data_IF_306540456888
#
_entry.id   IF_306540456888
#
_cell.length_a   1.000
_cell.length_b   1.000
_cell.length_c   1.000
_cell.angle_alpha   90.00
_cell.angle_beta   90.00
_cell.angle_gamma   90.00
#
_symmetry.space_group_name_H-M   'P 1'
#
loop_
_entity.id
_entity.type
_entity.pdbx_description
1 polymer ?
#
# COMPACT_ATOMS: atom_id res chain seq x y z
N UNK A 1 -18.45 -15.81 -5.19
CA UNK A 1 -18.32 -15.17 -6.07
C UNK A 1 -19.14 -14.83 -7.15
N UNK A 2 -19.55 -13.82 -7.89
CA UNK A 2 -20.19 -14.12 -9.13
C UNK A 2 -19.38 -14.18 -9.86
N UNK A 3 -18.74 -15.87 -9.86
CA UNK A 3 -18.24 -16.69 -10.91
C UNK A 3 -19.05 -16.55 -12.38
N UNK A 4 -20.27 -16.43 -12.30
CA UNK A 4 -21.02 -15.98 -13.84
C UNK A 4 -20.15 -15.04 -15.06
N UNK A 5 -19.67 -14.22 -14.13
CA UNK A 5 -18.57 -12.83 -15.16
C UNK A 5 -17.17 -13.82 -15.55
N UNK A 6 -16.94 -14.03 -16.43
CA UNK A 6 -15.66 -14.29 -16.66
C UNK A 6 -14.51 -13.77 -16.52
N UNK A 7 -14.84 -12.04 -16.57
CA UNK A 7 -13.35 -11.41 -15.77
C UNK A 7 -13.38 -11.07 -14.69
N UNK A 8 -14.68 -11.37 -13.65
CA UNK A 8 -13.93 -10.62 -12.35
C UNK A 8 -13.49 -12.41 -12.02
N UNK A 9 -14.10 -13.29 -12.63
CA UNK A 9 -13.83 -14.88 -11.72
C UNK A 9 -11.84 -14.72 -12.17
N UNK A 10 -11.92 -14.46 -13.45
CA UNK A 10 -10.06 -14.67 -13.81
C UNK A 10 -9.47 -13.41 -12.90
N UNK A 11 -10.20 -12.25 -12.28
CA UNK A 11 -9.48 -11.57 -11.59
C UNK A 11 -8.72 -12.21 -9.96
N UNK A 12 -9.95 -12.89 -9.56
CA UNK A 12 -10.35 -13.09 -8.26
C UNK A 12 -8.91 -14.59 -8.11
N UNK A 13 -9.13 -15.56 -9.56
CA UNK A 13 -8.44 -16.78 -9.26
C UNK A 13 -6.79 -16.73 -9.54
N UNK A 14 -6.50 -15.23 -9.94
CA UNK A 14 -5.24 -15.42 -9.58
C UNK A 14 -4.62 -15.39 -8.19
N UNK A 15 -5.23 -14.52 -7.20
CA UNK A 15 -5.09 -15.06 -5.70
C UNK A 15 -4.83 -16.10 -5.46
N UNK A 16 -5.70 -17.18 -6.26
CA UNK A 16 -6.05 -18.64 -5.77
C UNK A 16 -5.28 -19.56 -6.33
N UNK A 17 -4.14 -19.37 -7.26
CA UNK A 17 -3.05 -20.21 -7.48
C UNK A 17 -2.30 -20.32 -6.73
N UNK A 18 -1.74 -21.44 -6.98
CA UNK A 18 -0.06 -21.89 -6.70
C UNK A 18 0.75 -21.05 -7.01
N UNK A 19 1.60 -20.05 -6.98
CA UNK A 19 2.87 -18.94 -6.97
C UNK A 19 4.21 -19.76 -8.30
N UNK A 20 4.26 -21.01 -7.95
CA UNK A 20 4.77 -21.87 -9.13
C UNK A 20 4.70 -22.25 -9.77
N UNK A 21 3.08 -22.98 -9.87
CA UNK A 21 3.10 -23.97 -10.96
C UNK A 21 1.84 -23.25 -11.60
N UNK A 22 1.15 -22.08 -11.26
CA UNK A 22 0.18 -21.36 -11.62
C UNK A 22 -1.55 -22.20 -11.26
N UNK A 23 -1.45 -23.27 -11.12
CA UNK A 23 -2.73 -24.30 -10.90
C UNK A 23 -3.09 -23.54 -9.61
N UNK A 24 -4.54 -24.20 -9.78
CA UNK A 24 -5.71 -23.26 -8.94
C UNK A 24 -5.76 -24.22 -7.74
N UNK A 25 -5.84 -23.39 -6.64
CA UNK A 25 -6.08 -24.70 -5.06
C UNK A 25 -7.20 -25.56 -5.53
N UNK A 26 -7.29 -26.34 -5.06
CA UNK A 26 -8.20 -27.18 -4.78
C UNK A 26 -8.58 -28.34 -3.58
N UNK A 27 -9.51 -28.42 -2.78
CA UNK A 27 -9.97 -28.94 -1.82
C UNK A 27 -9.76 -30.78 -1.78
N UNK A 28 -10.37 -31.17 -2.92
CA UNK A 28 -10.44 -32.89 -3.10
C UNK A 28 -8.87 -33.42 -3.36
N UNK A 29 -7.94 -32.49 -3.82
CA UNK A 29 -6.31 -33.48 -3.95
C UNK A 29 -6.18 -32.04 -3.00
N UNK A 30 -5.46 -32.97 -2.16
CA UNK A 30 -4.28 -32.55 -0.99
C UNK A 30 -2.92 -32.15 -1.62
N UNK A 31 -2.53 -32.51 -2.68
CA UNK A 31 -1.67 -32.41 -3.73
C UNK A 31 -1.47 -31.08 -3.82
N UNK A 32 -2.83 -30.47 -4.66
CA UNK A 32 -3.22 -28.81 -4.51
C UNK A 32 -3.60 -27.86 -3.61
N UNK A 33 -3.53 -28.17 -2.44
CA UNK A 33 -3.62 -27.86 -0.76
C UNK A 33 -2.89 -26.63 -0.88
N UNK A 34 -3.40 -25.52 -0.60
CA UNK A 34 -2.58 -23.86 -0.44
C UNK A 34 -1.73 -24.13 0.97
N UNK A 35 -0.38 -23.51 0.85
CA UNK A 35 0.38 -23.43 1.48
C UNK A 35 1.25 -22.11 1.88
N UNK A 36 1.42 -21.40 2.89
CA UNK A 36 1.78 -19.71 2.86
C UNK A 36 3.20 -19.98 3.70
N UNK A 37 3.91 -19.14 2.49
CA UNK A 37 5.39 -19.25 3.06
C UNK A 37 5.52 -18.04 4.40
N UNK A 38 6.00 -17.85 5.82
CA UNK A 38 5.83 -16.64 6.22
C UNK A 38 6.52 -15.66 6.33
N UNK A 39 7.78 -15.54 5.31
CA UNK A 39 8.10 -14.45 5.68
C UNK A 39 8.04 -13.17 4.36
N UNK A 40 7.68 -14.13 3.20
CA UNK A 40 7.01 -13.54 1.95
C UNK A 40 5.44 -13.42 1.94
N UNK A 41 4.90 -14.42 2.09
CA UNK A 41 3.96 -14.44 1.85
C UNK A 41 3.16 -15.20 0.97
N UNK A 42 3.87 -15.75 -0.29
CA UNK A 42 3.82 -16.16 -1.70
C UNK A 42 3.15 -17.41 -1.11
N UNK A 43 1.91 -18.22 -1.68
CA UNK A 43 1.17 -19.25 -1.57
C UNK A 43 1.26 -20.27 -2.76
N UNK A 44 1.70 -21.30 -2.14
CA UNK A 44 2.40 -22.83 -3.06
C UNK A 44 1.87 -24.26 -3.22
N UNK A 45 0.99 -24.71 -3.44
CA UNK A 45 0.63 -26.08 -3.56
C UNK A 45 1.04 -27.29 -3.13
N UNK A 46 0.84 -27.81 -1.83
CA UNK A 46 1.31 -29.23 -1.43
C UNK A 46 2.87 -29.88 -2.35
N UNK A 47 2.21 -29.92 -3.29
CA UNK A 47 3.28 -30.50 -3.78
C UNK A 47 4.35 -30.11 -4.69
N UNK A 48 3.80 -28.59 -4.54
CA UNK A 48 5.45 -27.85 -5.41
C UNK A 48 6.01 -27.94 -3.83
N UNK A 49 5.58 -27.58 -2.44
CA UNK A 49 6.33 -27.20 -1.69
C UNK A 49 7.32 -28.64 -1.30
N UNK A 50 6.90 -29.90 -1.54
CA UNK A 50 7.16 -30.79 -1.16
C UNK A 50 8.57 -31.30 -2.47
N UNK A 51 8.15 -30.55 -3.50
CA UNK A 51 9.26 -30.53 -4.54
C UNK A 51 10.88 -29.90 -3.89
N UNK A 52 10.24 -28.52 -3.57
CA UNK A 52 10.85 -27.57 -3.55
C UNK A 52 11.41 -27.88 -1.51
N UNK A 53 11.38 -28.77 -1.06
CA UNK A 53 12.06 -29.14 0.24
C UNK A 53 13.32 -29.16 0.40
N UNK A 54 14.37 -29.28 -0.66
CA UNK A 54 15.01 -29.25 -0.80
C UNK A 54 16.26 -27.70 -1.04
N UNK A 55 15.45 -26.72 -1.00
CA UNK A 55 15.59 -25.42 -2.26
C UNK A 55 15.77 -24.75 -0.48
N UNK A 56 16.43 -23.44 -0.30
CA UNK A 56 16.44 -22.46 0.43
C UNK A 56 16.00 -21.22 0.42
N UNK A 57 15.29 -20.83 -0.43
CA UNK A 57 14.72 -19.64 -0.81
C UNK A 57 13.13 -19.81 -1.96
N UNK A 58 12.26 -19.44 -1.37
CA UNK A 58 11.22 -18.33 -2.39
C UNK A 58 11.71 -18.37 -3.76
N UNK A 59 11.07 -19.66 -4.83
CA UNK A 59 11.25 -19.22 -6.17
C UNK A 59 10.80 -17.82 -6.66
N UNK A 60 9.87 -17.62 -6.15
CA UNK A 60 9.62 -15.92 -6.57
C UNK A 60 10.11 -14.62 -6.26
N UNK A 61 10.63 -14.70 -4.93
CA UNK A 61 11.51 -13.29 -4.96
C UNK A 61 12.52 -13.70 -4.08
N UNK A 62 13.05 -14.90 -3.88
CA UNK A 62 14.45 -15.23 -3.43
C UNK A 62 14.86 -14.96 -1.77
N UNK A 63 13.66 -14.93 -1.42
CA UNK A 63 13.65 -14.96 0.02
C UNK A 63 13.66 -15.82 0.57
N UNK A 64 14.55 -15.75 1.53
CA UNK A 64 15.61 -17.14 2.54
C UNK A 64 14.45 -18.02 3.02
N UNK A 65 14.24 -19.13 3.27
CA UNK A 65 13.45 -19.63 4.10
C UNK A 65 13.84 -19.29 5.97
N UNK A 66 14.69 -19.20 5.57
CA UNK A 66 15.98 -19.73 6.91
C UNK A 66 16.06 -21.18 7.77
N UNK A 67 15.53 -21.27 9.18
CA UNK A 67 15.45 -22.74 9.26
C UNK A 67 13.97 -22.73 9.36
N UNK A 68 13.15 -22.77 8.81
CA UNK A 68 11.52 -22.64 8.62
C UNK A 68 11.79 -24.30 7.92
N UNK A 69 10.82 -25.41 8.56
CA UNK A 69 10.40 -26.59 7.69
C UNK A 69 9.64 -26.11 6.96
N UNK A 70 9.48 -25.84 5.37
CA UNK A 70 8.18 -25.14 4.99
C UNK A 70 7.08 -26.30 4.74
N UNK A 71 8.21 -27.74 4.72
CA UNK A 71 6.95 -28.82 4.52
C UNK A 71 6.39 -29.37 5.46
N UNK A 72 6.50 -28.35 6.44
CA UNK A 72 5.44 -29.17 7.76
C UNK A 72 4.51 -27.88 8.31
N UNK A 73 4.48 -26.87 6.88
CA UNK A 73 3.61 -25.65 7.58
C UNK A 73 2.08 -26.06 7.32
N UNK A 74 1.10 -25.71 7.58
CA UNK A 74 -0.23 -26.01 7.46
C UNK A 74 -1.22 -25.63 6.24
N UNK A 75 -1.81 -26.17 5.88
CA UNK A 75 -2.95 -25.92 4.77
C UNK A 75 -3.62 -24.21 5.09
N UNK A 76 -3.87 -23.49 4.10
CA UNK A 76 -4.64 -22.33 4.53
C UNK A 76 -5.60 -22.72 4.00
N UNK A 77 -6.40 -23.13 4.73
CA UNK A 77 -8.10 -23.39 4.62
C UNK A 77 -8.88 -21.32 4.41
N UNK A 78 -8.73 -20.81 5.05
CA UNK A 78 -8.96 -19.36 4.45
C UNK A 78 -9.43 -19.22 2.94
N UNK A 79 -8.25 -19.59 2.15
CA UNK A 79 -7.78 -19.66 0.78
C UNK A 79 -8.62 -20.44 -0.14
N UNK A 80 -9.07 -21.76 0.74
CA UNK A 80 -10.02 -22.79 -0.10
C UNK A 80 -11.16 -22.52 0.31
N UNK A 81 -11.51 -21.74 1.62
CA UNK A 81 -12.79 -21.28 1.43
C UNK A 81 -13.74 -19.96 0.78
N UNK A 82 -12.51 -19.33 -0.01
CA UNK A 82 -12.79 -18.41 -1.41
C UNK A 82 -13.33 -19.73 -2.29
N UNK A 83 -12.66 -20.71 -2.71
CA UNK A 83 -13.45 -21.58 -3.51
C UNK A 83 -14.42 -22.14 -3.43
N UNK A 84 -14.60 -22.52 -2.65
CA UNK A 84 -15.53 -24.02 -1.54
C UNK A 84 -16.79 -22.69 -0.98
N UNK A 85 -17.75 -23.12 -1.38
CA UNK A 85 -18.79 -22.65 -0.48
C UNK A 85 -18.66 -23.78 0.77
N UNK A 86 -18.93 -22.69 2.15
CA UNK A 86 -19.22 -23.82 3.39
C UNK A 86 -20.32 -24.92 3.38
N UNK A 87 -20.96 -24.88 2.56
CA UNK A 87 -21.83 -26.13 1.83
C UNK A 87 -21.55 -26.96 1.10
N UNK A 88 -20.80 -26.56 0.40
CA UNK A 88 -20.06 -27.78 -0.51
C UNK A 88 -18.70 -28.68 0.78
N UNK A 89 -18.42 -27.71 1.47
CA UNK A 89 -17.12 -28.48 2.42
C UNK A 89 -18.18 -29.65 3.37
N UNK A 90 -17.14 -30.52 3.39
CA UNK A 90 -17.99 -31.84 4.07
C UNK A 90 -18.42 -31.24 5.15
N UNK A 91 -20.02 -31.79 5.83
CA UNK A 91 -20.59 -31.49 6.97
C UNK A 91 -20.04 -31.97 8.35
N UNK A 92 -19.00 -33.16 8.26
CA UNK A 92 -18.74 -33.89 9.19
C UNK A 92 -17.30 -33.42 10.12
N UNK A 93 -16.60 -32.07 9.71
CA UNK A 93 -15.52 -31.66 9.79
C UNK A 93 -15.62 -30.87 11.30
N UNK A 94 -15.98 -31.77 12.20
CA UNK A 94 -15.36 -31.09 14.10
C UNK A 94 -13.58 -31.16 13.87
N UNK A 95 -13.23 -31.92 12.36
CA UNK A 95 -11.71 -31.65 11.99
C UNK A 95 -11.61 -30.41 10.30
N UNK A 96 -12.51 -29.49 10.58
CA UNK A 96 -11.93 -28.53 9.99
C UNK A 96 -10.79 -27.81 10.81
N UNK A 97 -10.28 -28.08 11.65
CA UNK A 97 -9.44 -27.65 12.63
C UNK A 97 -8.28 -29.06 12.88
N UNK A 98 -7.21 -28.83 12.90
CA UNK A 98 -6.00 -29.64 13.61
C UNK A 98 -5.30 -30.72 12.11
N UNK A 99 -5.19 -30.20 11.23
CA UNK A 99 -3.46 -30.68 10.58
C UNK A 99 -2.83 -29.55 10.99
N UNK A 100 -2.51 -28.81 12.02
CA UNK A 100 -1.26 -28.62 12.54
C UNK A 100 -0.62 -29.27 13.28
N UNK A 101 -1.13 -30.27 12.93
CA UNK A 101 -0.29 -31.68 13.91
C UNK A 101 0.89 -32.19 13.85
N UNK A 102 1.69 -31.37 12.91
CA UNK A 102 3.46 -32.02 12.84
C UNK A 102 4.65 -30.74 13.05
N UNK A 103 4.18 -29.22 12.92
CA UNK A 103 4.97 -28.11 12.81
C UNK A 103 5.68 -28.04 14.03
N UNK A 104 4.62 -28.05 15.40
CA UNK A 104 4.22 -27.46 16.73
C UNK A 104 4.04 -28.82 17.55
N UNK A 105 4.42 -29.31 18.52
CA UNK A 105 3.99 -30.09 19.50
C UNK A 105 3.58 -28.75 20.46
N UNK A 106 2.02 -28.25 20.15
CA UNK A 106 1.05 -26.98 20.87
C UNK A 106 0.48 -28.21 21.66
N UNK A 107 0.82 -27.17 23.07
CA UNK A 107 -0.33 -27.27 23.86
C UNK A 107 -1.69 -26.71 23.92
N UNK A 108 -2.57 -27.72 24.54
CA UNK A 108 -3.95 -27.51 24.28
C UNK A 108 -4.42 -25.24 24.42
N UNK A 109 -3.69 -25.05 25.03
CA UNK A 109 -4.21 -23.41 24.50
C UNK A 109 -3.46 -22.61 23.46
N UNK A 110 -2.24 -23.20 22.98
CA UNK A 110 -2.23 -22.62 21.74
C UNK A 110 -2.96 -23.31 20.54
N UNK A 111 -3.16 -24.53 20.64
CA UNK A 111 -4.36 -24.97 19.49
C UNK A 111 -5.52 -24.41 19.87
N UNK A 112 -6.57 -23.82 20.90
CA UNK A 112 -7.69 -23.31 20.92
C UNK A 112 -7.38 -21.55 20.07
N UNK A 113 -5.93 -20.84 20.86
CA UNK A 113 -5.72 -20.00 20.19
C UNK A 113 -5.47 -19.94 18.48
N UNK A 114 -4.62 -20.59 18.02
CA UNK A 114 -4.78 -20.62 16.24
C UNK A 114 -5.68 -20.91 15.76
N UNK A 115 -6.96 -21.81 16.06
CA UNK A 115 -7.79 -22.30 16.11
C UNK A 115 -9.04 -20.81 15.71
N UNK A 116 -9.07 -20.19 16.84
CA UNK A 116 -10.04 -18.65 16.68
C UNK A 116 -9.41 -17.80 15.76
N UNK A 117 -7.85 -17.61 15.51
CA UNK A 117 -7.30 -17.30 14.51
C UNK A 117 -7.90 -17.86 12.91
N UNK A 118 -7.88 -19.29 13.06
CA UNK A 118 -8.27 -19.36 11.69
C UNK A 118 -9.41 -19.00 11.46
N UNK A 119 -10.42 -19.16 11.94
CA UNK A 119 -11.86 -18.75 12.42
C UNK A 119 -12.19 -17.64 12.07
N UNK A 120 -11.02 -16.45 12.39
CA UNK A 120 -11.39 -15.16 11.87
C UNK A 120 -10.65 -14.59 10.64
N UNK A 121 -9.66 -15.60 10.16
CA UNK A 121 -9.11 -15.17 8.89
C UNK A 121 -10.50 -15.77 8.05
N UNK A 122 -11.43 -16.98 8.18
CA UNK A 122 -12.38 -17.57 7.48
C UNK A 122 -13.55 -16.26 7.47
N UNK A 123 -13.42 -15.44 8.57
CA UNK A 123 -14.41 -14.64 8.58
C UNK A 123 -13.81 -13.35 7.16
N UNK A 124 -12.73 -13.17 7.73
CA UNK A 124 -12.58 -12.16 6.41
C UNK A 124 -12.40 -13.24 4.75
N UNK A 125 -12.55 -13.82 4.92
CA UNK A 125 -12.42 -14.79 3.51
C UNK A 125 -14.24 -14.76 2.95
N UNK A 126 -15.15 -14.85 3.95
CA UNK A 126 -16.66 -14.43 3.56
C UNK A 126 -16.71 -12.85 3.33
N UNK A 127 -16.32 -11.77 4.34
CA UNK A 127 -16.15 -10.36 3.86
C UNK A 127 -15.75 -10.33 2.41
N UNK A 128 -14.49 -11.05 1.73
CA UNK A 128 -13.91 -10.29 0.97
C UNK A 128 -14.98 -11.30 -0.53
N UNK A 129 -15.66 -11.98 -0.14
CA UNK A 129 -16.79 -12.98 -1.17
C UNK A 129 -18.00 -11.93 -0.90
N UNK A 130 -18.91 -11.48 -0.29
CA UNK A 130 -19.61 -10.98 -0.14
C UNK A 130 -19.16 -9.27 -0.31
N UNK A 131 -17.94 -8.84 -0.43
CA UNK A 131 -17.95 -7.63 -1.35
C UNK A 131 -17.25 -7.57 -2.92
N UNK A 132 -16.85 -8.71 -3.31
CA UNK A 132 -17.16 -8.94 -4.51
C UNK A 132 -17.84 -8.81 -5.35
N UNK A 133 -19.18 -9.71 -4.46
CA UNK A 133 -20.75 -9.66 -5.27
C UNK A 133 -20.87 -8.15 -5.56
N UNK A 134 -20.46 -7.50 -4.74
CA UNK A 134 -21.26 -5.89 -4.81
C UNK A 134 -20.45 -5.32 -6.23
N UNK A 135 -20.85 -5.14 -7.46
CA UNK A 135 -20.25 -5.13 -8.73
C UNK A 135 -19.11 -3.39 -8.40
N UNK A 136 -19.14 -2.39 -7.17
CA UNK A 136 -18.48 -1.13 -7.05
C UNK A 136 -17.27 -1.61 -7.14
N UNK A 137 -15.90 -0.58 -7.92
CA UNK A 137 -14.81 -0.21 -7.80
C UNK A 137 -14.22 -0.61 -6.22
N UNK A 138 -14.16 -2.02 -5.84
CA UNK A 138 -13.45 -2.17 -4.72
C UNK A 138 -12.19 -3.05 -5.24
N UNK A 139 -11.48 -3.22 -6.16
CA UNK A 139 -10.31 -4.14 -6.58
C UNK A 139 -9.22 -3.97 -5.56
N UNK A 140 -8.60 -2.63 -5.73
CA UNK A 140 -7.50 -2.44 -4.53
C UNK A 140 -7.93 -3.04 -3.32
N UNK A 141 -8.79 -2.30 -2.24
CA UNK A 141 -9.12 -3.09 -1.34
C UNK A 141 -9.29 -4.18 -1.11
N UNK A 142 -9.97 -5.35 -2.02
CA UNK A 142 -10.17 -6.60 -2.32
C UNK A 142 -8.23 -7.39 -2.28
N UNK A 143 -7.67 -6.72 -3.78
CA UNK A 143 -6.32 -7.49 -3.48
C UNK A 143 -5.68 -7.55 -2.03
N UNK A 144 -5.63 -6.23 -1.28
CA UNK A 144 -5.24 -5.77 -0.16
C UNK A 144 -5.49 -6.88 1.12
N UNK A 145 -6.90 -7.38 0.96
CA UNK A 145 -7.57 -7.99 1.99
C UNK A 145 -7.04 -9.78 1.65
N UNK A 146 -6.20 -9.86 0.01
CA UNK A 146 -6.03 -11.14 -0.02
C UNK A 146 -4.70 -10.89 0.81
N UNK A 147 -4.05 -10.27 0.73
CA UNK A 147 -2.82 -10.06 1.32
C UNK A 147 -2.93 -10.89 2.52
N UNK A 148 -3.81 -10.20 3.68
CA UNK A 148 -4.18 -11.14 4.68
C UNK A 148 -4.45 -12.24 4.61
N UNK A 149 -5.38 -12.69 3.79
CA UNK A 149 -5.46 -14.34 3.48
C UNK A 149 -4.05 -15.19 3.37
N UNK A 150 -3.05 -14.43 2.17
CA UNK A 150 -1.71 -15.03 2.45
C UNK A 150 -1.05 -14.50 3.70
N UNK A 151 -1.40 -14.44 4.46
CA UNK A 151 -0.36 -14.65 6.02
C UNK A 151 -0.17 -15.42 6.52
N UNK A 152 1.28 -16.19 7.17
CA UNK A 152 0.72 -17.14 7.83
C UNK A 152 0.92 -17.10 9.29
N UNK A 153 -0.06 -17.50 9.90
CA UNK A 153 -0.34 -17.11 11.52
C UNK A 153 0.59 -18.26 12.19
N UNK A 154 0.84 -19.07 11.97
CA UNK A 154 1.55 -19.77 12.67
C UNK A 154 2.93 -19.59 13.46
N UNK A 155 3.91 -19.31 12.45
CA UNK A 155 5.35 -18.95 12.48
C UNK A 155 5.40 -17.40 13.27
N UNK A 156 6.25 -17.25 14.26
CA UNK A 156 6.57 -15.90 14.16
C UNK A 156 6.55 -14.92 13.31
N UNK A 157 7.44 -14.95 12.25
CA UNK A 157 7.94 -14.48 10.78
C UNK A 157 6.47 -13.89 10.00
N UNK A 158 5.23 -14.91 10.50
CA UNK A 158 4.20 -14.46 9.42
C UNK A 158 2.91 -13.98 10.00
N UNK A 159 3.41 -14.33 11.30
CA UNK A 159 2.63 -13.20 12.62
C UNK A 159 2.92 -11.96 12.40
N UNK A 160 4.57 -11.41 12.21
CA UNK A 160 4.65 -9.97 12.10
C UNK A 160 4.57 -9.94 10.87
N UNK A 161 4.50 -10.48 9.85
CA UNK A 161 4.22 -10.11 8.33
C UNK A 161 2.39 -9.57 8.14
N UNK A 162 1.65 -10.59 9.29
CA UNK A 162 0.20 -10.75 9.33
C UNK A 162 0.03 -9.13 9.94
N UNK A 163 0.47 -8.59 10.83
CA UNK A 163 0.68 -7.10 11.27
C UNK A 163 0.47 -6.02 10.33
N UNK A 164 1.74 -6.54 10.00
CA UNK A 164 2.32 -5.33 8.83
C UNK A 164 0.97 -5.02 7.92
N UNK A 165 0.54 -6.24 7.13
CA UNK A 165 -0.98 -6.09 6.55
C UNK A 165 -2.18 -5.67 6.90
N UNK A 166 -2.22 -5.98 8.50
CA UNK A 166 -3.24 -5.09 8.86
C UNK A 166 -3.09 -4.15 9.09
N UNK A 167 -2.03 -3.79 9.63
CA UNK A 167 -1.91 -1.99 9.76
C UNK A 167 -1.70 -1.09 8.53
N UNK A 168 -1.31 -1.65 7.07
CA UNK A 168 -1.62 -1.21 6.39
C UNK A 168 -2.81 -1.01 5.78
N UNK A 169 -3.63 -2.02 5.80
CA UNK A 169 -4.58 -2.32 5.68
C UNK A 169 -5.64 -0.85 6.53
N UNK A 170 -5.34 -0.68 7.35
CA UNK A 170 -6.10 -0.01 8.68
C UNK A 170 -5.80 1.65 7.68
N UNK A 171 -4.32 1.71 7.27
CA UNK A 171 -4.14 2.97 6.59
C UNK A 171 -4.85 3.59 5.51
N UNK A 172 -5.28 2.32 4.72
CA UNK A 172 -5.74 2.29 3.31
C UNK A 172 -7.62 2.85 4.05
N UNK A 173 -8.05 2.05 4.86
CA UNK A 173 -9.33 2.16 5.21
C UNK A 173 -9.79 3.91 5.50
N UNK A 174 -8.64 4.10 6.24
CA UNK A 174 -8.35 6.05 6.87
C UNK A 174 -8.66 6.44 5.46
N UNK A 175 -7.24 6.17 4.88
CA UNK A 175 -7.21 7.23 3.62
C UNK A 175 -8.86 7.12 2.48
N UNK A 176 -9.22 6.43 2.63
CA UNK A 176 -10.56 6.24 1.62
C UNK A 176 -11.66 6.86 2.51
N UNK A 177 -11.80 6.75 3.61
CA UNK A 177 -12.20 7.56 4.35
C UNK A 177 -12.40 9.40 4.48
N UNK A 178 -10.76 9.33 4.26
CA UNK A 178 -10.37 11.18 3.93
C UNK A 178 -11.10 11.59 2.87
N UNK A 179 -10.33 11.17 1.70
CA UNK A 179 -11.05 11.51 0.49
C UNK A 179 -11.82 11.60 0.46
N UNK A 180 -13.04 10.57 1.50
CA UNK A 180 -14.46 11.17 1.10
C UNK A 180 -15.12 12.58 1.55
N UNK A 181 -14.34 12.87 2.84
CA UNK A 181 -14.98 13.45 3.37
C UNK A 181 -14.54 14.90 3.42
N UNK A 182 -12.88 15.16 2.52
CA UNK A 182 -11.80 16.17 2.96
C UNK A 182 -12.59 17.16 1.84
N UNK A 183 -12.76 18.11 2.65
CA UNK A 183 -12.87 19.64 1.42
C UNK A 183 -12.02 20.02 0.68
N UNK A 184 -12.48 20.10 -0.66
CA UNK A 184 -11.41 20.53 -1.75
C UNK A 184 -10.75 21.77 -1.56
N UNK A 185 -11.53 22.84 -0.51
CA UNK A 185 -10.82 24.09 -0.34
C UNK A 185 -9.81 24.46 0.22
N UNK A 186 -10.09 23.30 1.60
CA UNK A 186 -9.08 22.86 2.67
C UNK A 186 -7.83 22.34 1.77
N UNK A 187 -8.16 21.15 1.18
CA UNK A 187 -7.08 20.73 0.25
C UNK A 187 -6.35 21.01 -0.59
N UNK A 188 -6.95 21.89 -1.01
CA UNK A 188 -5.93 23.48 -2.01
C UNK A 188 -5.06 24.15 -1.40
N UNK A 189 -5.65 24.63 -0.05
CA UNK A 189 -4.79 25.25 0.61
C UNK A 189 -3.50 24.66 1.67
N UNK A 190 -3.91 23.63 1.92
CA UNK A 190 -3.16 22.45 2.51
C UNK A 190 -2.00 21.89 2.17
N UNK A 191 -2.70 21.95 0.60
CA UNK A 191 -1.43 21.35 -0.36
C UNK A 191 -0.40 22.89 -0.57
N UNK A 192 -0.72 24.18 -1.36
CA UNK A 192 -0.13 25.01 -0.97
C UNK A 192 0.85 25.22 0.06
N UNK A 193 0.28 24.73 1.38
CA UNK A 193 1.00 25.35 2.60
C UNK A 193 2.36 24.00 2.54
N UNK A 194 1.99 22.89 2.08
CA UNK A 194 2.98 21.55 2.10
C UNK A 194 3.96 21.84 1.55
N UNK A 195 3.66 22.48 0.22
CA UNK A 195 4.52 22.74 -0.91
C UNK A 195 5.56 24.35 -0.60
N UNK A 196 5.49 25.07 0.58
CA UNK A 196 6.31 25.99 0.83
C UNK A 196 5.35 27.10 -0.73
N UNK A 197 4.56 27.02 -1.13
CA UNK A 197 3.98 27.97 -1.95
C UNK A 197 3.04 28.90 -1.21
N UNK A 198 3.62 30.09 -0.63
CA UNK A 198 3.58 31.05 0.30
C UNK A 198 2.59 31.95 -0.73
N UNK A 199 3.05 32.35 -2.07
CA UNK A 199 1.74 33.08 -3.00
C UNK A 199 2.08 32.53 -4.30
N UNK A 200 2.07 31.32 -4.44
CA UNK A 200 1.95 30.31 -5.71
C UNK A 200 0.88 29.31 -6.19
N UNK A 201 0.16 29.50 -7.17
CA UNK A 201 -0.57 28.40 -7.54
C UNK A 201 0.58 27.27 -8.03
N UNK A 202 0.06 26.23 -7.40
CA UNK A 202 0.70 25.14 -7.77
C UNK A 202 1.13 24.85 -9.28
N UNK A 203 2.17 24.69 -9.75
CA UNK A 203 2.61 24.88 -11.24
C UNK A 203 1.75 24.06 -12.35
N UNK A 204 1.58 24.50 -13.61
CA UNK A 204 0.22 23.73 -13.93
C UNK A 204 1.39 22.38 -14.85
N UNK A 205 0.59 21.38 -15.41
CA UNK A 205 1.65 20.32 -15.70
C UNK A 205 2.43 20.61 -17.09
N UNK A 206 2.12 21.36 -17.67
CA UNK A 206 2.81 22.25 -18.90
C UNK A 206 4.04 22.81 -18.71
N UNK A 207 3.77 23.41 -17.64
CA UNK A 207 5.09 24.94 -16.71
C UNK A 207 6.02 23.04 -16.18
N UNK A 208 5.15 22.38 -15.36
CA UNK A 208 6.33 21.65 -14.62
C UNK A 208 7.40 20.91 -15.88
N UNK A 209 6.22 19.74 -17.08
CA UNK A 209 7.38 19.40 -18.04
C UNK A 209 8.25 20.19 -18.70
N UNK A 210 8.04 21.80 -19.00
CA UNK A 210 8.87 22.54 -19.32
C UNK A 210 10.03 23.10 -18.65
N UNK A 211 9.95 23.02 -17.39
CA UNK A 211 11.24 23.37 -16.99
C UNK A 211 11.94 22.43 -15.75
N UNK A 212 11.22 21.18 -16.08
CA UNK A 212 12.25 19.61 -15.71
C UNK A 212 13.00 19.56 -17.18
N UNK A 213 12.84 19.55 -18.20
CA UNK A 213 13.38 19.85 -19.43
C UNK A 213 14.31 20.39 -19.40
N UNK A 214 13.72 22.17 -19.16
CA UNK A 214 15.34 22.88 -19.28
C UNK A 214 16.32 22.60 -18.54
N UNK A 215 15.92 22.07 -17.08
CA UNK A 215 17.27 22.13 -16.10
C UNK A 215 17.97 20.89 -16.38
N UNK A 216 17.57 19.62 -17.66
CA UNK A 216 18.26 18.18 -17.95
C UNK A 216 19.12 19.20 -19.08
N UNK A 217 18.27 19.78 -20.00
CA UNK A 217 18.88 20.40 -20.76
C UNK A 217 20.29 21.36 -20.96
N UNK A 218 20.21 22.04 -19.84
CA UNK A 218 20.95 23.66 -18.71
C UNK A 218 22.05 22.44 -18.54
N UNK A 219 21.85 21.54 -17.14
CA UNK A 219 22.74 20.94 -16.88
C UNK A 219 24.03 20.06 -17.50
N UNK A 220 23.56 19.66 -18.83
CA UNK A 220 24.36 18.86 -19.61
C UNK A 220 25.18 19.72 -20.97
N UNK A 221 24.51 21.08 -20.72
CA UNK A 221 25.23 21.66 -21.71
C UNK A 221 25.81 23.28 -21.57
N UNK A 222 25.26 23.53 -20.16
CA UNK A 222 25.69 25.23 -19.78
C UNK A 222 26.81 25.20 -18.88
N UNK A 223 27.57 24.37 -18.14
CA UNK A 223 28.54 24.42 -17.40
C UNK A 223 27.36 25.01 -15.66
N UNK A 224 26.44 24.92 -15.25
CA UNK A 224 25.61 25.54 -13.93
C UNK A 224 26.91 25.29 -13.17
N UNK A 225 26.43 26.14 -12.38
CA UNK A 225 27.80 26.65 -11.22
C UNK A 225 27.21 26.17 -9.96
N UNK A 226 25.87 26.42 -9.57
CA UNK A 226 25.27 27.24 -8.83
C UNK A 226 23.49 27.05 -9.06
N UNK A 227 22.94 26.72 -7.72
CA UNK A 227 21.29 27.23 -7.71
C UNK A 227 20.81 28.03 -8.11
N UNK A 228 21.30 29.00 -7.89
CA UNK A 228 21.34 30.36 -8.24
C UNK A 228 21.21 30.39 -10.04
N UNK A 229 22.26 30.32 -10.64
CA UNK A 229 22.74 29.96 -11.69
C UNK A 229 21.68 29.27 -12.40
N UNK A 230 21.58 28.02 -11.99
CA UNK A 230 20.30 27.67 -12.74
C UNK A 230 19.13 28.05 -13.12
N UNK A 231 18.52 28.85 -11.65
CA UNK A 231 17.37 28.99 -12.00
C UNK A 231 17.15 30.50 -12.67
N UNK A 232 18.30 31.53 -12.57
CA UNK A 232 18.77 32.09 -14.11
C UNK A 232 18.82 31.87 -15.48
N UNK A 233 19.41 31.08 -15.32
CA UNK A 233 19.25 30.04 -16.95
C UNK A 233 18.16 29.66 -17.16
N UNK A 234 17.21 29.32 -16.33
CA UNK A 234 15.91 28.84 -17.35
C UNK A 234 15.33 30.09 -17.23
N UNK A 235 15.13 31.09 -16.44
CA UNK A 235 14.64 32.16 -16.94
C UNK A 235 14.73 32.94 -18.28
N UNK A 236 16.06 32.91 -18.71
CA UNK A 236 16.44 33.39 -19.51
C UNK A 236 15.60 32.56 -21.03
N UNK A 237 15.59 31.34 -20.49
CA UNK A 237 14.86 30.61 -21.96
C UNK A 237 13.50 31.04 -22.16
N UNK A 238 12.81 32.16 -21.04
CA UNK A 238 12.06 32.19 -21.03
C UNK A 238 11.43 33.50 -21.73
N UNK A 239 10.42 33.42 -22.02
CA UNK A 239 10.03 34.97 -22.87
C UNK A 239 9.99 35.95 -22.02
N UNK A 240 10.10 37.22 -21.71
CA UNK A 240 10.66 38.50 -20.76
C UNK A 240 9.16 38.53 -19.73
N UNK A 241 8.31 38.65 -21.00
CA UNK A 241 6.55 38.54 -20.16
C UNK A 241 6.51 38.00 -19.33
N UNK A 242 6.38 36.46 -19.61
CA UNK A 242 6.16 35.64 -18.63
C UNK A 242 7.01 34.99 -17.94
N UNK A 243 8.28 35.52 -17.61
CA UNK A 243 8.94 35.75 -16.63
C UNK A 243 8.87 35.47 -15.27
N UNK A 244 8.08 36.79 -14.80
CA UNK A 244 7.85 36.77 -13.45
C UNK A 244 6.69 36.07 -13.01
N UNK A 245 5.38 35.41 -14.02
CA UNK A 245 4.78 34.10 -13.68
C UNK A 245 5.43 32.76 -13.89
N UNK A 246 6.10 32.55 -14.18
CA UNK A 246 7.06 31.46 -14.20
C UNK A 246 7.89 31.03 -12.87
N UNK A 247 8.14 32.47 -12.66
CA UNK A 247 9.65 32.67 -11.71
C UNK A 247 9.46 31.43 -10.25
N UNK A 248 8.08 31.46 -9.83
CA UNK A 248 7.67 31.06 -8.49
C UNK A 248 7.91 29.04 -8.49
N UNK A 249 7.53 29.06 -9.95
CA UNK A 249 7.46 27.75 -10.51
C UNK A 249 8.64 27.12 -10.35
N UNK A 250 9.99 27.71 -11.34
CA UNK A 250 10.99 27.99 -11.48
C UNK A 250 11.95 27.31 -10.10
N UNK A 251 11.48 28.50 -9.04
CA UNK A 251 12.39 28.44 -7.79
C UNK A 251 12.04 26.93 -6.95
N UNK A 252 10.60 27.10 -7.02
CA UNK A 252 10.18 25.81 -6.26
C UNK A 252 10.45 24.22 -6.85
N UNK A 253 10.52 24.28 -8.26
CA UNK A 253 10.63 22.96 -8.79
C UNK A 253 12.32 22.34 -8.61
N UNK A 254 13.38 23.83 -8.78
CA UNK A 254 14.63 23.81 -8.64
C UNK A 254 14.96 23.24 -7.30
N UNK A 255 14.80 24.22 -6.15
CA UNK A 255 14.69 24.17 -4.53
C UNK A 255 14.35 22.50 -4.02
N UNK A 256 13.18 22.07 -4.63
CA UNK A 256 12.57 20.78 -4.66
C UNK A 256 13.76 19.87 -5.17
N UNK A 257 13.96 19.58 -6.15
CA UNK A 257 15.08 18.85 -6.93
C UNK A 257 16.60 18.63 -6.60
N UNK A 258 16.86 19.92 -5.82
CA UNK A 258 17.94 20.03 -4.85
C UNK A 258 17.96 19.37 -3.54
N UNK A 259 16.39 19.46 -2.84
CA UNK A 259 16.20 19.07 -1.51
C UNK A 259 16.23 17.28 -2.05
N UNK A 260 15.97 17.20 -2.99
CA UNK A 260 16.35 15.10 -2.97
C UNK A 260 17.50 14.62 -3.28
N UNK A 261 18.14 16.02 -3.90
CA UNK A 261 19.77 15.29 -3.95
C UNK A 261 20.00 14.64 -5.49
N UNK A 262 19.17 15.20 -6.54
CA UNK A 262 19.32 15.09 -8.22
C UNK A 262 20.40 15.22 -8.23
N UNK A 263 21.07 16.20 -8.01
CA UNK A 263 22.73 16.68 -8.42
C UNK A 263 23.64 16.39 -7.54
N UNK A 264 25.07 16.51 -8.21
CA UNK A 264 26.02 16.31 -8.10
C UNK A 264 27.29 17.32 -8.03
N UNK A 265 28.15 18.05 -7.32
CA UNK A 265 29.16 19.10 -7.57
C UNK A 265 30.12 18.41 -7.89
N UNK A 266 30.47 18.68 -9.44
CA UNK A 266 31.91 18.37 -9.62
C UNK A 266 32.79 19.72 -9.87
N UNK A 267 34.52 19.76 -9.34
CA UNK A 267 34.66 21.07 -9.35
C UNK A 267 35.86 20.52 -10.73
N UNK A 268 35.83 21.78 -12.04
CA UNK A 268 36.34 22.23 -12.82
C UNK A 268 36.97 23.12 -12.38
N UNK A 269 38.64 22.44 -12.83
CA UNK A 269 39.31 23.34 -11.91
C UNK A 269 39.38 23.96 -10.86
N UNK A 270 39.59 25.42 -11.45
CA UNK A 270 38.89 26.09 -9.87
C UNK A 270 37.50 26.75 -9.70
N UNK A 271 36.51 26.49 -10.75
CA UNK A 271 35.42 26.34 -10.72
C UNK A 271 34.48 25.09 -10.31
N UNK A 272 33.04 25.07 -9.72
CA UNK A 272 32.16 23.82 -9.87
C UNK A 272 31.10 24.20 -10.90
N UNK A 273 30.89 22.77 -11.08
CA UNK A 273 30.10 22.51 -11.82
C UNK A 273 28.97 21.57 -11.41
N UNK A 274 27.66 21.46 -11.77
CA UNK A 274 25.91 20.84 -11.27
C UNK A 274 26.26 19.59 -12.06
N UNK A 275 26.18 18.42 -12.02
CA UNK A 275 26.10 17.51 -12.55
C UNK A 275 24.80 16.74 -12.46
N UNK A 276 23.95 15.62 -12.94
CA UNK A 276 22.63 14.83 -12.68
C UNK A 276 23.89 13.47 -12.27
N UNK A 277 23.07 13.21 -10.89
CA UNK A 277 23.98 12.08 -10.65
C UNK A 277 23.22 10.62 -11.96
N UNK A 278 23.90 9.58 -11.68
CA UNK A 278 24.15 8.20 -12.83
C UNK A 278 22.72 7.96 -12.03
N UNK A 279 22.11 8.00 -10.93
CA UNK A 279 20.78 7.06 -10.35
C UNK A 279 19.61 8.41 -10.80
N UNK A 280 19.49 9.49 -11.95
CA UNK A 280 18.55 10.17 -12.62
C UNK A 280 19.58 10.66 -14.15
N UNK A 281 19.35 9.96 -15.02
CA UNK A 281 19.99 9.39 -16.06
C UNK A 281 18.75 10.28 -17.26
N UNK A 282 17.90 10.52 -16.85
CA UNK A 282 17.37 11.08 -17.70
C UNK A 282 16.01 11.82 -17.37
N UNK A 283 14.92 12.28 -18.03
CA UNK A 283 13.40 13.16 -17.82
C UNK A 283 12.65 12.10 -16.63
N UNK A 284 12.39 11.02 -17.13
CA UNK A 284 11.86 10.21 -16.71
C UNK A 284 11.82 9.63 -15.15
N UNK A 285 13.59 9.31 -15.01
CA UNK A 285 13.84 9.37 -13.34
C UNK A 285 13.83 10.81 -12.85
N UNK A 286 13.78 11.51 -13.40
CA UNK A 286 13.66 13.16 -12.52
C UNK A 286 12.37 13.02 -12.56
N UNK A 287 11.66 12.85 -13.52
CA UNK A 287 10.24 12.99 -13.27
C UNK A 287 9.55 12.29 -12.15
N UNK A 288 10.48 10.94 -12.07
CA UNK A 288 9.46 9.93 -11.29
C UNK A 288 9.53 10.61 -9.44
N UNK A 289 11.23 11.03 -9.25
CA UNK A 289 11.22 11.45 -8.01
C UNK A 289 10.58 12.74 -7.62
N UNK A 290 10.61 14.18 -8.65
CA UNK A 290 9.96 14.78 -8.52
C UNK A 290 8.36 14.88 -7.98
N UNK A 291 7.12 13.44 -8.31
CA UNK A 291 6.01 13.19 -8.36
C UNK A 291 6.47 12.73 -7.03
N UNK A 292 7.27 11.66 -6.89
CA UNK A 292 7.45 10.93 -5.15
C UNK A 292 7.69 12.20 -4.17
N UNK A 293 8.42 13.23 -4.48
CA UNK A 293 8.33 14.00 -3.33
C UNK A 293 7.49 15.49 -3.10
N UNK A 294 6.46 15.55 -4.20
CA UNK A 294 4.99 15.94 -4.14
C UNK A 294 4.58 15.59 -3.20
N UNK A 295 4.00 13.96 -3.53
CA UNK A 295 3.06 13.29 -3.63
C UNK A 295 3.55 13.17 -1.52
N UNK A 296 4.44 12.98 -1.16
CA UNK A 296 5.69 12.53 -0.13
C UNK A 296 5.13 14.00 1.12
N UNK A 297 5.89 15.21 0.53
CA UNK A 297 5.28 16.45 1.35
C UNK A 297 3.82 16.74 1.54
N UNK A 298 2.77 16.42 0.50
CA UNK A 298 1.61 16.67 0.93
C UNK A 298 1.02 15.89 1.89
N UNK A 299 1.45 14.27 1.58
CA UNK A 299 0.87 13.10 2.76
C UNK A 299 1.38 13.97 4.33
N UNK A 300 2.45 14.26 4.20
CA UNK A 300 3.31 14.73 4.92
C UNK A 300 2.31 15.88 6.19
N UNK A 301 1.38 16.88 5.02
CA UNK A 301 0.68 18.00 5.77
C UNK A 301 -0.44 17.15 5.74
N UNK A 302 -1.22 16.09 5.62
CA UNK A 302 -2.14 15.25 5.59
C UNK A 302 -3.27 15.37 4.08
N UNK A 303 -2.59 16.20 3.48
CA UNK A 303 -3.36 16.04 1.66
C UNK A 303 -3.40 14.67 1.66
N UNK A 304 -4.24 14.03 1.46
CA UNK A 304 -4.51 12.60 0.55
C UNK A 304 -5.51 13.18 -1.11
N UNK A 305 -5.07 12.43 -1.99
CA UNK A 305 -5.51 12.60 -3.36
C UNK A 305 -5.54 10.95 -3.59
N UNK A 306 -6.51 10.51 -4.51
CA UNK A 306 -6.93 9.20 -5.03
C UNK A 306 -5.51 9.85 -6.47
N UNK A 307 -5.21 8.17 -7.24
CA UNK A 307 -3.93 8.25 -8.24
C UNK A 307 -4.28 8.78 -9.25
N UNK A 308 -5.43 9.07 -9.45
CA UNK A 308 -6.56 9.67 -10.61
C UNK A 308 -6.15 11.30 -10.84
N UNK A 309 -6.54 11.71 -8.87
CA UNK A 309 -6.35 13.09 -9.14
C UNK A 309 -4.88 13.63 -9.48
N UNK A 310 -3.75 13.02 -8.57
CA UNK A 310 -2.63 13.25 -8.61
C UNK A 310 -2.52 12.80 -10.09
N UNK A 311 -2.83 12.18 -10.95
CA UNK A 311 -2.66 12.56 -12.43
C UNK A 311 -2.91 13.44 -13.14
N UNK A 312 -4.38 14.11 -12.90
CA UNK A 312 -5.05 15.39 -13.21
C UNK A 312 -3.96 16.20 -12.92
N UNK A 313 -3.52 16.44 -11.58
CA UNK A 313 -2.54 17.46 -11.15
C UNK A 313 -1.37 17.31 -11.70
N UNK A 314 -0.85 16.47 -11.57
CA UNK A 314 0.98 16.40 -12.08
C UNK A 314 0.36 16.49 -13.65
N UNK A 315 0.08 15.53 -14.57
CA UNK A 315 0.56 15.44 -16.23
C UNK A 315 -1.28 15.96 -16.43
N UNK A 316 -2.13 16.57 -15.95
CA UNK A 316 -3.16 17.08 -16.75
C UNK A 316 -4.39 16.06 -17.62
N UNK A 317 -4.05 14.79 -17.15
CA UNK A 317 -4.69 13.42 -17.78
C UNK A 317 -4.94 12.84 -16.51
N UNK A 318 -5.98 11.41 -16.55
CA UNK A 318 -6.78 10.88 -15.68
C UNK A 318 -5.51 9.39 -15.72
N UNK A 319 -5.15 9.33 -17.07
CA UNK A 319 -4.58 8.14 -17.73
C UNK A 319 -3.25 7.93 -17.10
N UNK A 320 -2.28 8.54 -16.32
CA UNK A 320 -1.15 8.04 -15.21
C UNK A 320 -1.25 7.16 -13.90
N UNK A 321 -2.30 6.83 -13.53
CA UNK A 321 -2.60 6.34 -12.41
C UNK A 321 -1.71 4.44 -12.35
N UNK A 322 -1.06 3.86 -13.33
CA UNK A 322 -0.06 2.89 -13.04
C UNK A 322 1.61 3.42 -12.83
N UNK A 323 1.84 5.10 -12.86
CA UNK A 323 2.84 5.39 -12.51
C UNK A 323 2.30 6.04 -11.17
N UNK A 324 1.45 7.00 -10.65
CA UNK A 324 1.33 7.51 -9.69
C UNK A 324 1.07 6.34 -8.61
N UNK A 325 -0.10 4.85 -8.79
CA UNK A 325 -0.42 4.45 -7.54
C UNK A 325 0.79 3.55 -6.61
N UNK A 326 2.09 3.22 -7.87
CA UNK A 326 3.07 2.57 -6.93
C UNK A 326 4.00 3.37 -6.16
N UNK A 327 3.95 4.77 -6.66
CA UNK A 327 4.86 5.63 -5.68
C UNK A 327 3.41 5.61 -4.49
N UNK A 328 2.25 6.20 -4.82
CA UNK A 328 1.40 6.06 -3.36
C UNK A 328 1.73 5.35 -2.43
N UNK A 329 1.57 3.59 -3.12
CA UNK A 329 2.01 2.61 -2.24
C UNK A 329 3.04 2.49 -1.64
N UNK A 330 4.34 2.82 -2.22
CA UNK A 330 5.29 3.18 -1.47
C UNK A 330 5.51 4.30 -0.33
N UNK A 331 5.59 5.14 -0.05
CA UNK A 331 4.78 6.14 0.84
C UNK A 331 4.35 5.77 1.93
N UNK A 332 2.88 5.13 1.63
CA UNK A 332 2.73 4.52 3.04
C UNK A 332 2.92 3.83 3.76
N UNK A 333 3.71 4.37 5.04
CA UNK A 333 4.73 4.36 5.70
C UNK A 333 3.71 4.17 7.44
N UNK A 334 4.12 4.21 8.39
CA UNK A 334 3.93 4.38 9.90
C UNK A 334 3.74 5.38 10.26
N UNK A 335 4.86 6.20 9.75
CA UNK A 335 4.44 7.59 9.96
C UNK A 335 3.24 8.76 9.03
N UNK A 336 3.31 8.63 7.40
CA UNK A 336 1.97 8.90 7.32
C UNK A 336 0.49 8.23 7.86
N UNK A 337 0.86 6.93 8.47
CA UNK A 337 -0.87 6.71 9.25
C UNK A 337 -0.63 7.23 10.44
N UNK A 338 0.33 8.08 11.01
CA UNK A 338 0.21 8.56 12.38
C UNK A 338 -0.92 10.06 11.76
N UNK A 339 -0.18 10.41 10.60
CA UNK A 339 -0.68 11.69 10.17
C UNK A 339 -1.93 11.59 10.04
N UNK A 340 -2.51 10.45 8.87
CA UNK A 340 -3.87 9.67 8.28
C UNK A 340 -4.71 9.87 10.12
N UNK A 341 -4.25 9.46 10.91
CA UNK A 341 -4.93 8.97 11.79
C UNK A 341 -5.39 10.66 12.78
N UNK A 342 -4.67 11.74 12.66
CA UNK A 342 -4.72 13.02 12.99
C UNK A 342 -5.84 13.86 11.94
N UNK A 343 -5.77 13.59 10.99
CA UNK A 343 -6.80 13.95 9.68
C UNK A 343 -7.98 13.64 9.68
N UNK A 344 -8.48 12.46 10.16
CA UNK A 344 -9.14 11.86 10.20
C UNK A 344 -10.47 12.39 11.12
N UNK A 345 -9.39 12.20 12.47
CA UNK A 345 -10.02 13.20 13.76
C UNK A 345 -10.33 14.16 13.97
N UNK A 346 -9.51 15.35 12.69
CA UNK A 346 -10.04 16.79 12.68
C UNK A 346 -11.19 16.52 11.81
N UNK A 347 -11.55 15.27 10.53
CA UNK A 347 -12.66 15.40 9.78
C UNK A 347 -13.84 14.96 10.69
N UNK A 348 -13.50 13.75 11.47
CA UNK A 348 -14.63 13.31 12.42
C UNK A 348 -15.54 14.58 13.55
N UNK A 349 -14.06 15.28 13.86
CA UNK A 349 -14.83 16.58 14.92
C UNK A 349 -15.31 17.46 14.43
N UNK A 350 -15.08 17.44 12.83
CA UNK A 350 -15.87 18.95 12.26
C UNK A 350 -17.24 18.19 11.95
N UNK A 351 -17.71 16.66 11.77
CA UNK A 351 -19.25 16.05 11.24
C UNK A 351 -19.91 16.50 12.38
N UNK A 352 -19.75 16.30 13.36
CA UNK A 352 -20.62 16.42 14.79
C UNK A 352 -20.61 14.93 15.55
N UNK A 353 -20.94 14.42 16.64
CA UNK A 353 -20.78 13.93 17.09
C UNK A 353 -22.56 12.15 17.02
N UNK A 354 -23.61 13.27 16.82
CA UNK A 354 -24.28 12.87 16.42
C UNK A 354 -24.38 11.67 15.02
N UNK A 355 -24.11 11.97 13.93
CA UNK A 355 -23.79 11.55 13.16
C UNK A 355 -22.42 10.96 12.99
N UNK A 356 -21.36 10.58 13.76
CA UNK A 356 -20.25 10.08 13.78
C UNK A 356 -20.08 8.82 14.47
N UNK A 357 -21.15 7.99 15.14
CA UNK A 357 -20.74 6.90 16.10
C UNK A 357 -19.91 5.77 15.87
N UNK A 358 -20.62 5.64 14.50
CA UNK A 358 -19.80 4.33 13.60
C UNK A 358 -18.85 4.82 13.39
N UNK A 359 -18.30 6.22 13.12
CA UNK A 359 -16.80 7.16 12.41
C UNK A 359 -15.79 6.88 13.59
N UNK A 360 -16.40 7.22 15.31
CA UNK A 360 -15.72 7.19 15.83
C UNK A 360 -15.31 6.03 17.01
N UNK A 361 -16.25 4.91 16.38
CA UNK A 361 -15.80 3.39 16.66
C UNK A 361 -14.79 2.97 15.74
N UNK A 362 -15.29 3.17 14.10
CA UNK A 362 -13.79 3.15 13.23
C UNK A 362 -12.23 3.62 13.35
N UNK A 363 -12.61 4.89 14.24
CA UNK A 363 -11.26 5.42 14.56
C UNK A 363 -10.37 4.42 15.52
N UNK A 364 -11.21 3.94 16.62
CA UNK A 364 -10.60 3.49 17.71
C UNK A 364 -9.49 2.07 17.13
N UNK A 365 -10.57 1.61 15.69
CA UNK A 365 -9.96 0.42 15.64
C UNK A 365 -8.74 0.37 14.55
N UNK A 366 -8.62 2.25 14.09
CA UNK A 366 -7.62 2.36 13.04
C UNK A 366 -6.46 2.44 14.01
N UNK A 367 -5.95 3.06 15.20
CA UNK A 367 -5.82 3.53 16.38
C UNK A 367 -4.83 2.55 16.83
N UNK A 368 -5.60 1.03 17.17
CA UNK A 368 -5.33 -0.06 16.86
C UNK A 368 -4.61 -0.73 16.37
N UNK A 369 -4.45 -0.85 14.89
CA UNK A 369 -4.12 -1.24 14.31
C UNK A 369 -2.76 -0.59 13.94
N UNK A 370 -2.80 0.88 13.93
CA UNK A 370 -1.18 1.41 13.53
C UNK A 370 -0.13 1.51 14.56
N UNK A 371 -0.69 0.70 16.02
CA UNK A 371 0.20 0.28 16.81
C UNK A 371 0.73 -1.32 16.95
N UNK A 372 -0.12 -2.08 16.31
CA UNK A 372 -0.17 -3.73 16.09
C UNK A 372 1.45 -4.79 15.80
N UNK A 373 2.20 -3.45 14.94
CA UNK A 373 2.99 -4.48 14.61
C UNK A 373 4.29 -4.18 15.97
N UNK A 374 3.87 -3.20 16.75
CA UNK A 374 4.98 -2.99 18.34
C UNK A 374 4.65 -3.58 19.22
N UNK A 375 3.44 -4.30 18.96
CA UNK A 375 2.76 -5.16 20.15
C UNK A 375 3.41 -6.35 20.35
N UNK A 376 3.77 -7.20 19.08
CA UNK A 376 4.33 -8.30 19.16
C UNK A 376 5.19 -8.92 19.91
N UNK A 377 6.40 -8.13 20.40
CA UNK A 377 7.08 -8.41 21.27
C UNK A 377 6.96 -7.84 22.60
N UNK A 378 5.72 -7.33 23.06
CA UNK A 378 4.96 -7.03 23.99
C UNK A 378 3.88 -7.45 24.80
N UNK A 379 2.95 -8.41 24.24
CA UNK A 379 1.39 -9.13 23.96
C UNK A 379 1.33 -10.08 24.02
N UNK A 380 2.16 -10.63 23.15
CA UNK A 380 2.14 -12.25 22.14
C UNK A 380 1.25 -12.67 21.24
N UNK A 381 0.68 -13.69 21.37
CA UNK A 381 -0.84 -14.33 20.24
C UNK A 381 -1.33 -13.60 20.19
N UNK A 382 -2.41 -12.63 21.58
CA UNK A 382 -3.20 -12.17 22.15
C UNK A 382 -3.52 -11.03 21.39
N UNK A 383 -2.46 -10.58 21.03
CA UNK A 383 -2.12 -9.00 19.85
C UNK A 383 -3.29 -9.60 18.08
N UNK A 384 -2.86 -10.74 18.03
CA UNK A 384 -3.23 -11.21 16.40
C UNK A 384 -4.40 -11.20 16.50
N UNK A 385 -5.30 -12.09 17.60
CA UNK A 385 -6.76 -12.33 17.49
C UNK A 385 -7.33 -10.68 17.71
N UNK A 386 -6.95 -9.74 18.53
CA UNK A 386 -7.34 -8.23 18.98
C UNK A 386 -7.11 -7.64 17.51
N UNK A 387 -6.09 -7.60 16.82
CA UNK A 387 -6.02 -7.14 14.96
C UNK A 387 -6.97 -7.48 14.31
N UNK A 388 -7.02 -9.18 14.23
CA UNK A 388 -8.01 -9.45 13.35
C UNK A 388 -9.74 -9.01 14.07
N UNK A 389 -10.26 -8.84 14.81
CA UNK A 389 -11.02 -8.10 15.62
C UNK A 389 -11.45 -6.63 15.07
N UNK A 390 -10.51 -5.90 15.29
CA UNK A 390 -10.41 -4.54 15.05
C UNK A 390 -10.41 -4.57 13.19
N UNK A 391 -9.74 -5.53 12.41
CA UNK A 391 -9.41 -5.18 11.32
C UNK A 391 -11.08 -5.79 10.57
N UNK A 392 -12.09 -6.55 10.92
CA UNK A 392 -13.33 -7.01 10.59
C UNK A 392 -14.19 -5.59 11.40
N UNK A 393 -13.89 -5.38 12.36
CA UNK A 393 -14.60 -4.04 12.85
C UNK A 393 -14.76 -3.02 11.79
N UNK A 394 -13.05 -2.35 11.59
CA UNK A 394 -13.04 -1.67 10.62
C UNK A 394 -13.41 -1.67 9.44
N UNK A 395 -13.83 -2.86 8.20
CA UNK A 395 -14.02 -3.12 7.17
C UNK A 395 -15.62 -3.25 7.35
N UNK A 396 -16.26 -3.69 8.73
CA UNK A 396 -17.63 -3.51 8.99
C UNK A 396 -18.32 -1.84 8.80
N UNK A 397 -17.42 -0.94 9.90
CA UNK A 397 -17.71 0.17 9.50
C UNK A 397 -17.43 1.06 8.25
N UNK A 398 -16.36 0.96 7.84
CA UNK A 398 -16.43 1.32 6.22
C UNK A 398 -17.13 0.76 5.31
N UNK A 399 -18.01 -0.52 5.37
CA UNK A 399 -18.91 -0.91 4.75
C UNK A 399 -20.47 -0.46 5.36
N UNK A 400 -20.67 0.33 5.75
CA UNK A 400 -21.91 0.99 6.48
C UNK A 400 -21.41 1.95 6.05
N UNK A 401 -20.39 2.33 6.54
CA UNK A 401 -20.18 4.38 5.65
C UNK A 401 -20.32 4.00 4.57
N UNK A 402 -20.43 3.22 3.37
CA UNK A 402 -19.92 3.86 1.98
C UNK A 402 -21.84 3.14 1.71
N UNK A 403 -22.73 2.75 2.43
CA UNK A 403 -24.18 2.55 2.31
C UNK A 403 -24.88 3.97 2.95
N UNK A 404 -24.38 4.43 3.26
CA UNK A 404 -25.01 5.58 3.60
C UNK A 404 -24.99 7.43 2.94
N UNK A 405 -23.76 7.01 2.08
CA UNK A 405 -22.97 7.86 0.86
C UNK A 405 -23.54 7.54 -0.17
#
# INVERSE_FOLDING_TARGET
MDLSNPTVRSYYMEFLRCAACSQGFEYENPSYHPITLPICGHTMCKQCINIMGGQKACPQDQVSFGNTPIDQLPTNYPLLMMIYRPSELPKDHKQRHYQCRSYIELDDEKKSYFNDLEKGFGDISVIIMQMSKKKKKNRSTIRKLFSVLHSQYITNEGCIKFLQVASNLGEYISIDFILHYQNHQELKNNLESALGLQQGQFPEPAIQEKILKFIILLIRCSGISSEQHLMYSILQLVERKDQITIQPSVEYIVRLLFGVHCFEIEPIGEFSSIQLKPTFPNYESIRLVYDSKIIENAMEYGCYMTGEQWSVLLYGYETNESIIDPIIDKLLTKTSFQTGIKQYEKIVSSIGAVQGQDLCDLIKHIQFLSNANLAINASGLSVLNSTLDMLKGALNSSNKFKKRS
#
